data_IF_686996745642
#
_entry.id   IF_686996745642
#
_cell.length_a   1.000
_cell.length_b   1.000
_cell.length_c   1.000
_cell.angle_alpha   90.00
_cell.angle_beta   90.00
_cell.angle_gamma   90.00
#
_symmetry.space_group_name_H-M   'P 1'
#
loop_
_entity.id
_entity.type
_entity.pdbx_description
1 polymer ?
#
# COMPACT_ATOMS: atom_id res chain seq x y z
N UNK A 1 -68.27 21.58 -15.67
CA UNK A 1 -69.47 20.43 -15.58
C UNK A 1 -68.55 19.74 -16.98
N UNK A 2 -67.28 19.10 -16.87
CA UNK A 2 -66.59 18.91 -17.98
C UNK A 2 -65.92 17.49 -17.39
N UNK A 3 -66.26 16.42 -18.40
CA UNK A 3 -65.85 15.08 -18.69
C UNK A 3 -64.43 14.45 -17.68
N UNK A 4 -63.78 13.58 -17.78
CA UNK A 4 -62.71 12.73 -17.50
C UNK A 4 -62.63 11.28 -17.15
N UNK A 5 -63.00 10.45 -18.28
CA UNK A 5 -62.18 9.08 -18.01
C UNK A 5 -62.29 7.93 -16.91
N UNK A 6 -62.46 6.95 -17.24
CA UNK A 6 -62.07 5.62 -16.65
C UNK A 6 -60.45 5.24 -16.76
N UNK A 7 -60.34 4.84 -15.77
CA UNK A 7 -58.98 3.99 -16.40
C UNK A 7 -59.05 2.68 -15.23
N UNK A 8 -58.61 1.55 -16.36
CA UNK A 8 -58.33 0.38 -15.74
C UNK A 8 -57.00 -0.34 -14.96
N UNK A 9 -57.41 -0.73 -14.10
CA UNK A 9 -56.30 -1.72 -13.05
C UNK A 9 -55.82 -2.89 -13.70
N UNK A 10 -54.07 -2.88 -14.03
CA UNK A 10 -53.27 -3.68 -14.30
C UNK A 10 -52.19 -3.87 -13.80
N UNK A 11 -51.50 -4.02 -12.24
CA UNK A 11 -51.59 -5.64 -12.18
C UNK A 11 -49.99 -6.11 -12.66
N UNK A 12 -48.97 -5.35 -12.10
CA UNK A 12 -47.43 -5.46 -11.95
C UNK A 12 -47.38 -6.51 -11.43
N UNK A 13 -46.68 -7.53 -12.42
CA UNK A 13 -45.72 -8.62 -11.67
C UNK A 13 -44.40 -7.87 -10.73
N UNK A 14 -44.10 -8.51 -9.70
CA UNK A 14 -43.24 -8.47 -9.12
C UNK A 14 -42.23 -9.53 -9.21
N UNK A 15 -41.24 -9.22 -9.47
CA UNK A 15 -39.96 -10.04 -10.02
C UNK A 15 -39.08 -9.30 -8.99
N UNK A 16 -38.83 -10.55 -7.43
CA UNK A 16 -38.45 -10.79 -6.75
C UNK A 16 -36.73 -11.12 -7.15
N UNK A 17 -36.00 -10.21 -7.24
CA UNK A 17 -35.10 -9.88 -7.03
C UNK A 17 -33.94 -9.95 -5.76
N UNK A 18 -34.17 -11.29 -5.20
CA UNK A 18 -33.36 -11.39 -4.35
C UNK A 18 -31.97 -11.31 -4.03
N UNK A 19 -31.93 -9.50 -4.23
CA UNK A 19 -30.58 -8.93 -3.86
C UNK A 19 -29.59 -9.27 -3.04
N UNK A 20 -28.89 -10.59 -2.54
CA UNK A 20 -27.86 -10.78 -1.69
C UNK A 20 -27.39 -8.83 -1.50
N UNK A 21 -27.86 -8.67 0.01
CA UNK A 21 -27.31 -7.41 0.54
C UNK A 21 -25.99 -8.08 1.41
N UNK A 22 -25.10 -8.81 0.97
CA UNK A 22 -23.64 -8.59 1.54
C UNK A 22 -22.99 -7.56 1.33
N UNK A 23 -23.06 -6.90 0.45
CA UNK A 23 -22.84 -5.25 0.35
C UNK A 23 -22.85 -4.29 1.75
N UNK A 24 -23.94 -4.59 2.63
CA UNK A 24 -23.99 -3.58 3.93
C UNK A 24 -23.25 -3.62 4.74
N UNK A 25 -22.17 -3.15 4.08
CA UNK A 25 -20.64 -3.02 5.12
C UNK A 25 -20.96 -1.13 4.68
N UNK A 26 -20.90 -0.53 5.81
CA UNK A 26 -20.94 1.14 5.72
C UNK A 26 -20.12 1.23 4.49
N UNK A 27 -20.37 2.44 3.62
CA UNK A 27 -19.23 2.70 2.37
C UNK A 27 -17.89 3.20 2.64
N UNK A 28 -17.72 3.67 4.49
CA UNK A 28 -16.87 4.00 5.07
C UNK A 28 -15.45 2.88 4.94
N UNK A 29 -15.68 1.72 5.15
CA UNK A 29 -15.01 0.12 5.34
C UNK A 29 -14.59 -0.41 4.15
N UNK A 30 -15.24 -0.13 3.36
CA UNK A 30 -15.03 -0.52 1.74
C UNK A 30 -13.70 -0.21 1.14
N UNK A 31 -12.92 1.01 1.77
CA UNK A 31 -11.86 1.77 1.20
C UNK A 31 -10.41 1.42 2.30
N UNK A 32 -10.77 0.86 3.73
CA UNK A 32 -9.48 0.29 4.04
C UNK A 32 -8.57 -0.44 4.12
N UNK A 33 -7.54 -0.53 3.97
CA UNK A 33 -6.35 -1.45 3.12
C UNK A 33 -5.87 -2.39 4.13
N UNK A 34 -6.63 -2.42 5.48
CA UNK A 34 -6.31 -3.19 6.58
C UNK A 34 -6.06 -4.87 6.24
N UNK A 35 -6.68 -5.22 5.61
CA UNK A 35 -6.70 -6.74 5.12
C UNK A 35 -5.50 -7.15 3.96
N UNK A 36 -5.24 -6.18 3.30
CA UNK A 36 -4.12 -5.93 2.40
C UNK A 36 -2.37 -5.54 3.13
N UNK A 37 -2.55 -5.16 4.76
CA UNK A 37 -1.40 -4.98 4.54
C UNK A 37 -0.74 -6.21 5.38
N UNK A 38 0.92 -6.93 4.59
CA UNK A 38 1.87 -7.96 4.95
C UNK A 38 2.19 -7.44 6.29
N UNK A 39 1.49 -8.07 7.54
CA UNK A 39 2.00 -7.61 9.12
C UNK A 39 3.12 -8.59 9.31
N UNK A 40 3.17 -9.29 8.51
CA UNK A 40 4.82 -10.60 8.80
C UNK A 40 5.91 -9.26 8.77
N UNK A 41 6.03 -8.78 7.19
CA UNK A 41 7.06 -8.51 6.69
C UNK A 41 6.85 -6.72 7.40
N UNK A 42 6.10 -6.29 8.42
CA UNK A 42 6.32 -5.11 9.10
C UNK A 42 7.86 -5.05 9.79
N UNK A 43 8.60 -3.38 9.87
CA UNK A 43 9.72 -3.57 10.15
C UNK A 43 9.88 -2.12 10.76
N UNK A 44 10.25 -2.03 12.04
CA UNK A 44 9.92 -1.04 13.19
C UNK A 44 11.39 -1.06 13.67
N UNK A 45 12.13 0.38 13.39
CA UNK A 45 13.28 0.81 13.46
C UNK A 45 13.52 1.68 15.30
N UNK A 46 14.00 1.44 15.98
CA UNK A 46 14.02 2.29 17.28
C UNK A 46 12.73 2.24 17.90
N UNK A 47 12.18 1.51 17.94
CA UNK A 47 11.15 0.87 18.80
C UNK A 47 11.29 0.10 20.44
N UNK A 48 10.72 0.50 20.97
CA UNK A 48 11.29 0.16 22.56
C UNK A 48 10.46 -1.57 22.91
N UNK A 49 9.59 -1.66 22.46
CA UNK A 49 8.74 -2.94 22.72
C UNK A 49 9.00 -3.40 21.52
N UNK A 50 9.66 -4.53 21.38
CA UNK A 50 9.96 -5.50 19.92
C UNK A 50 8.26 -5.23 19.55
N UNK A 51 8.29 -5.42 18.23
CA UNK A 51 6.93 -5.78 17.23
C UNK A 51 6.12 -4.67 17.78
N UNK A 52 5.85 -3.65 18.80
CA UNK A 52 5.29 -2.27 19.02
C UNK A 52 4.94 -1.75 17.48
N UNK A 53 5.35 -1.22 16.82
CA UNK A 53 5.08 -0.93 15.31
C UNK A 53 4.07 -2.10 14.70
N UNK A 54 4.20 -2.88 14.56
CA UNK A 54 3.54 -3.99 13.96
C UNK A 54 1.98 -3.68 14.61
N UNK A 55 2.34 -3.98 15.96
CA UNK A 55 1.31 -4.06 17.03
C UNK A 55 0.18 -2.74 16.82
N UNK A 56 0.36 -1.80 16.07
CA UNK A 56 -0.65 -0.87 16.53
C UNK A 56 -1.24 -1.30 14.82
N UNK A 57 -0.39 -1.31 13.89
CA UNK A 57 -0.85 -1.54 12.86
C UNK A 57 -2.10 -2.52 12.75
N UNK A 58 -1.76 -3.36 13.58
CA UNK A 58 -2.99 -4.83 13.37
C UNK A 58 -4.12 -4.36 14.45
N UNK A 59 -4.10 -3.08 15.15
CA UNK A 59 -5.29 -2.25 15.45
C UNK A 59 -6.18 -2.45 14.81
N UNK A 60 -7.53 -2.99 14.33
CA UNK A 60 -8.72 -2.55 13.86
C UNK A 60 -9.11 -1.09 13.81
N UNK A 61 -10.26 -0.62 12.52
CA UNK A 61 -10.59 0.74 12.86
C UNK A 61 -11.28 1.16 14.19
N UNK A 62 -12.22 -0.30 14.72
CA UNK A 62 -12.92 -0.55 16.05
C UNK A 62 -12.04 -0.03 17.50
N UNK A 63 -11.14 -0.41 17.17
CA UNK A 63 -9.62 -0.38 18.45
C UNK A 63 -8.46 0.46 18.00
N UNK A 64 -9.21 1.41 17.22
CA UNK A 64 -8.07 2.34 16.14
C UNK A 64 -7.34 3.47 18.05
N UNK A 65 -8.60 4.02 18.71
CA UNK A 65 -8.64 4.84 19.96
C UNK A 65 -8.08 4.01 21.53
N UNK A 66 -8.28 2.78 21.00
CA UNK A 66 -7.55 1.85 22.76
C UNK A 66 -6.18 1.91 22.73
N UNK A 67 -6.19 2.57 24.37
CA UNK A 67 -4.85 2.91 24.63
C UNK A 67 -3.51 1.99 24.20
N UNK A 68 -3.34 0.69 24.16
CA UNK A 68 -3.09 -0.68 24.14
C UNK A 68 -3.38 -1.58 22.86
N UNK A 69 -2.40 -1.75 22.18
CA UNK A 69 -0.90 -1.03 22.30
C UNK A 69 -0.74 -0.19 21.72
N UNK A 70 0.89 0.30 22.32
CA UNK A 70 1.30 1.87 21.44
C UNK A 70 2.79 1.47 21.49
N UNK A 71 3.07 2.32 19.83
CA UNK A 71 4.67 2.47 19.81
C UNK A 71 5.62 3.94 20.58
N UNK A 72 6.19 3.31 21.00
CA UNK A 72 7.36 4.30 21.34
C UNK A 72 8.31 4.30 21.00
N UNK A 73 9.27 5.06 21.08
CA UNK A 73 10.73 4.95 20.32
C UNK A 73 12.06 4.91 21.65
N UNK A 74 12.80 4.07 21.45
CA UNK A 74 13.66 3.46 22.40
C UNK A 74 14.77 4.42 22.99
N UNK A 75 15.34 5.22 21.90
CA UNK A 75 16.86 6.38 22.06
C UNK A 75 16.16 7.73 22.16
N UNK A 76 16.00 8.16 20.85
CA UNK A 76 15.14 9.50 20.38
C UNK A 76 13.88 9.72 20.17
N UNK A 77 13.49 10.40 19.33
CA UNK A 77 12.45 10.80 19.14
C UNK A 77 11.97 10.39 17.62
N UNK A 78 13.21 9.82 16.86
CA UNK A 78 13.18 9.20 15.54
C UNK A 78 13.04 7.67 15.59
N UNK A 79 11.60 7.71 14.41
CA UNK A 79 11.30 6.11 14.18
C UNK A 79 11.20 6.08 12.74
N UNK A 80 11.57 4.42 12.64
CA UNK A 80 11.26 4.57 11.13
C UNK A 80 10.67 3.00 10.71
N UNK A 81 9.65 2.93 9.71
CA UNK A 81 8.72 2.33 9.96
C UNK A 81 8.29 1.60 8.16
N UNK A 82 8.69 0.45 8.26
CA UNK A 82 8.41 -0.15 7.06
C UNK A 82 7.38 -1.37 6.98
N UNK A 83 6.36 -0.69 5.88
CA UNK A 83 4.79 -0.84 5.89
C UNK A 83 4.53 -1.66 4.52
N UNK A 84 4.88 -2.93 4.55
CA UNK A 84 4.58 -3.92 3.33
C UNK A 84 2.74 -3.61 2.92
N UNK A 85 2.41 -4.32 1.94
CA UNK A 85 1.46 -4.58 1.49
C UNK A 85 1.34 -6.06 0.75
N UNK A 86 0.25 -6.61 0.46
CA UNK A 86 0.10 -7.91 -0.10
C UNK A 86 -0.13 -8.00 -1.62
N UNK A 87 -0.16 -6.75 -2.07
CA UNK A 87 -0.13 -6.51 -3.36
C UNK A 87 0.05 -5.05 -4.31
N UNK A 88 -0.60 -4.65 -5.31
CA UNK A 88 -0.53 -2.99 -5.49
C UNK A 88 -1.81 -2.53 -4.74
N UNK A 89 -1.53 -1.41 -4.27
CA UNK A 89 -2.38 -0.22 -4.19
C UNK A 89 -2.54 0.90 -4.54
N UNK A 90 -3.60 1.53 -4.42
CA UNK A 90 -3.78 3.45 -5.07
C UNK A 90 -4.02 3.38 -3.50
N UNK A 91 -3.20 4.58 -2.88
CA UNK A 91 -3.25 4.72 -1.47
C UNK A 91 -3.39 6.34 -2.16
N UNK A 92 -4.58 6.33 -0.91
CA UNK A 92 -5.58 7.62 -0.97
C UNK A 92 -5.01 8.40 0.39
N UNK A 93 -5.44 7.75 1.79
CA UNK A 93 -5.46 8.49 2.98
C UNK A 93 -4.28 8.08 3.96
N UNK A 94 -4.09 7.94 4.98
CA UNK A 94 -3.08 7.75 5.94
C UNK A 94 -3.99 8.35 6.69
N UNK A 95 -4.60 6.89 7.84
CA UNK A 95 -5.39 7.58 9.14
C UNK A 95 -4.35 7.20 10.21
N UNK A 96 -4.34 8.18 11.30
CA UNK A 96 -3.09 7.85 12.07
C UNK A 96 -3.71 8.45 13.48
N UNK A 97 -3.24 8.02 14.30
CA UNK A 97 -3.96 8.62 15.85
C UNK A 97 -2.41 8.63 17.03
N UNK A 98 -2.05 9.29 17.77
CA UNK A 98 -1.56 9.27 18.06
C UNK A 98 -2.12 10.06 19.77
N UNK A 99 -1.58 9.31 21.48
CA UNK A 99 -2.16 10.55 22.41
C UNK A 99 -1.61 11.73 22.30
N UNK A 100 -2.65 12.61 22.86
CA UNK A 100 -2.71 13.44 23.40
C UNK A 100 -1.29 14.32 24.91
N UNK A 101 -0.25 13.97 24.09
CA UNK A 101 1.32 14.52 24.94
C UNK A 101 1.92 15.11 23.59
N UNK A 102 2.95 15.93 24.12
CA UNK A 102 3.99 16.25 23.89
C UNK A 102 4.87 15.09 22.73
N UNK A 103 4.97 14.31 23.24
CA UNK A 103 5.67 12.78 22.58
C UNK A 103 4.75 12.59 21.46
N UNK A 104 3.61 13.53 20.75
CA UNK A 104 2.89 13.12 19.82
C UNK A 104 3.99 13.35 18.38
N UNK A 105 4.16 12.66 17.10
CA UNK A 105 4.96 13.06 16.19
C UNK A 105 4.31 14.31 15.20
N UNK A 106 5.15 15.24 15.30
CA UNK A 106 4.70 16.48 14.19
C UNK A 106 5.11 16.43 12.60
N UNK A 107 6.12 15.89 13.00
CA UNK A 107 6.29 15.65 11.42
C UNK A 107 6.50 14.40 10.90
N UNK A 108 6.44 13.96 9.61
CA UNK A 108 6.02 12.37 8.88
C UNK A 108 6.69 12.53 7.52
N UNK A 109 7.47 11.89 7.22
CA UNK A 109 8.10 11.94 6.17
C UNK A 109 7.75 10.78 5.35
N UNK A 110 6.91 10.22 4.22
CA UNK A 110 6.08 9.16 3.53
C UNK A 110 6.99 8.79 2.38
N UNK A 111 7.83 7.63 2.16
CA UNK A 111 8.19 7.44 1.06
C UNK A 111 7.90 6.05 0.23
N UNK A 112 7.45 6.05 -1.12
CA UNK A 112 6.81 4.65 -1.81
C UNK A 112 7.84 4.18 -2.24
N UNK A 113 7.30 2.71 -1.71
CA UNK A 113 8.29 1.55 -2.38
C UNK A 113 9.73 1.39 -1.98
N UNK A 114 10.26 1.77 -0.48
CA UNK A 114 11.73 1.85 -0.38
C UNK A 114 11.86 0.92 0.93
N UNK A 115 12.37 -0.07 0.84
CA UNK A 115 12.43 -1.07 1.87
C UNK A 115 14.19 -0.57 1.99
N UNK A 116 14.89 0.18 1.59
CA UNK A 116 16.50 0.14 1.94
C UNK A 116 16.67 1.37 2.77
N UNK A 117 15.19 2.08 3.52
CA UNK A 117 15.67 3.36 3.89
C UNK A 117 16.72 3.10 5.72
N UNK A 118 17.19 4.05 5.72
CA UNK A 118 17.99 4.25 7.45
C UNK A 118 17.67 5.69 7.65
N UNK A 119 18.02 6.09 9.03
CA UNK A 119 17.53 7.41 9.41
C UNK A 119 18.70 8.29 8.50
N UNK A 120 19.81 8.22 7.99
CA UNK A 120 20.37 9.24 7.09
C UNK A 120 20.14 9.26 6.32
N UNK A 121 19.23 7.97 5.60
CA UNK A 121 19.11 8.25 3.82
C UNK A 121 17.62 9.24 4.14
N UNK A 122 16.85 8.78 4.93
CA UNK A 122 15.56 9.08 5.27
C UNK A 122 15.45 10.62 5.77
N UNK A 123 16.50 10.82 6.43
CA UNK A 123 16.20 12.77 6.76
C UNK A 123 17.15 13.46 5.40
N UNK A 124 17.68 13.10 4.67
CA UNK A 124 18.30 13.76 3.90
C UNK A 124 17.42 13.51 2.13
N UNK A 125 17.06 12.46 1.67
CA UNK A 125 16.09 12.19 0.81
C UNK A 125 14.54 12.62 1.15
N UNK A 126 14.48 13.51 -0.37
CA UNK A 126 13.18 14.06 -0.52
C UNK A 126 12.13 13.17 -0.08
N UNK A 127 11.31 13.24 0.74
CA UNK A 127 10.35 12.55 0.80
C UNK A 127 8.97 12.44 -0.43
N UNK A 128 8.55 11.00 -0.37
CA UNK A 128 7.53 11.31 -1.84
C UNK A 128 5.86 12.03 -1.06
N UNK A 129 5.82 12.18 -0.07
CA UNK A 129 4.56 13.30 0.94
C UNK A 129 5.60 13.45 2.10
N UNK A 130 5.29 14.81 2.59
CA UNK A 130 5.35 15.10 3.74
C UNK A 130 4.58 15.76 4.58
N UNK A 131 3.94 15.16 5.87
CA UNK A 131 2.91 15.16 6.66
C UNK A 131 3.18 16.08 8.03
N UNK A 132 2.63 17.29 8.00
CA UNK A 132 2.60 18.15 9.45
C UNK A 132 1.60 17.41 10.20
N UNK A 133 1.44 16.80 11.56
CA UNK A 133 0.11 16.11 12.27
C UNK A 133 -0.15 17.62 13.04
N UNK A 134 -1.30 18.11 13.25
CA UNK A 134 -1.62 19.01 13.95
C UNK A 134 -1.65 18.62 15.68
N UNK A 135 -1.12 19.18 16.66
CA UNK A 135 -1.09 18.83 18.06
C UNK A 135 -2.45 18.65 18.37
N UNK A 136 -3.72 19.40 18.17
CA UNK A 136 -4.35 19.84 18.83
C UNK A 136 -5.97 18.71 17.64
N UNK A 137 -5.19 17.89 17.25
CA UNK A 137 -5.90 16.93 16.62
C UNK A 137 -5.25 15.31 17.04
N UNK A 138 -4.13 15.09 18.01
CA UNK A 138 -4.83 14.06 18.78
C UNK A 138 -5.26 14.58 20.23
N UNK A 139 -6.12 14.31 20.93
CA UNK A 139 -7.00 14.43 21.96
C UNK A 139 -7.58 13.33 22.34
N UNK A 140 -7.71 13.62 23.78
CA UNK A 140 -8.93 12.48 24.29
C UNK A 140 -10.07 12.27 23.73
N UNK A 141 -10.70 13.76 23.31
CA UNK A 141 -11.44 13.95 22.39
C UNK A 141 -11.86 13.90 20.80
N UNK A 142 -10.43 13.57 20.42
CA UNK A 142 -9.81 13.43 18.94
C UNK A 142 -9.94 12.14 18.69
N UNK A 143 -11.36 11.84 17.22
CA UNK A 143 -11.11 10.53 16.38
C UNK A 143 -9.81 10.39 15.76
N UNK A 144 -9.00 9.43 15.48
CA UNK A 144 -8.04 9.07 14.40
C UNK A 144 -7.90 9.92 12.88
N UNK A 145 -7.19 10.50 12.77
CA UNK A 145 -7.01 11.31 11.40
C UNK A 145 -7.14 11.02 10.18
N UNK A 146 -7.06 11.57 9.17
CA UNK A 146 -7.65 10.77 7.82
C UNK A 146 -6.78 12.41 6.88
N UNK A 147 -5.84 11.75 6.94
CA UNK A 147 -4.65 12.80 6.03
C UNK A 147 -4.53 12.47 4.72
N UNK A 148 -5.10 12.76 3.92
CA UNK A 148 -4.93 12.82 2.40
C UNK A 148 -3.82 13.01 1.35
N UNK A 149 -3.52 11.70 1.09
CA UNK A 149 -2.03 11.66 0.17
C UNK A 149 -2.81 11.87 -1.06
N UNK A 150 -1.31 12.53 -1.56
CA UNK A 150 -1.82 13.08 -2.90
C UNK A 150 -1.73 11.47 -4.03
N UNK A 151 -2.58 11.29 -4.51
CA UNK A 151 -3.43 10.11 -5.11
C UNK A 151 -2.39 9.69 -6.76
N UNK A 152 -2.17 10.63 -7.09
CA UNK A 152 -1.00 10.77 -8.16
C UNK A 152 0.59 10.04 -8.36
N UNK A 153 0.83 10.43 -7.02
CA UNK A 153 2.01 9.91 -6.31
C UNK A 153 1.88 8.62 -5.85
N UNK A 154 0.96 8.20 -5.61
CA UNK A 154 0.78 7.00 -4.64
C UNK A 154 -0.69 5.51 -5.10
N UNK A 155 -0.19 6.22 -6.77
CA UNK A 155 -1.17 4.83 -7.40
C UNK A 155 -0.72 3.79 -7.47
N UNK A 156 0.67 3.29 -7.47
CA UNK A 156 1.65 2.13 -7.63
C UNK A 156 2.30 1.72 -6.38
N UNK A 157 1.41 1.58 -5.18
CA UNK A 157 2.26 1.35 -4.03
C UNK A 157 2.39 0.15 -3.67
N UNK A 158 3.39 -0.43 -3.49
CA UNK A 158 3.71 -1.78 -2.79
C UNK A 158 3.99 -1.74 -1.43
N UNK A 159 4.61 -0.80 -0.73
CA UNK A 159 4.93 -0.79 0.83
C UNK A 159 5.36 0.89 0.94
N UNK A 160 4.96 1.43 2.21
CA UNK A 160 5.13 2.55 2.59
C UNK A 160 6.12 2.13 3.38
N UNK A 161 7.15 3.45 3.34
CA UNK A 161 8.08 3.72 4.84
C UNK A 161 7.51 4.95 5.29
N UNK A 162 7.41 4.82 6.63
CA UNK A 162 7.44 6.34 7.59
C UNK A 162 8.30 6.64 8.35
N UNK A 163 8.91 7.71 8.27
CA UNK A 163 10.32 8.02 8.65
C UNK A 163 9.64 9.39 10.06
N UNK A 164 9.61 9.14 11.01
CA UNK A 164 9.37 10.16 11.93
C UNK A 164 10.28 10.79 12.76
N UNK A 165 10.47 11.69 12.06
CA UNK A 165 11.57 12.71 12.30
C UNK A 165 11.63 13.83 13.33
N UNK A 166 10.61 14.21 13.93
CA UNK A 166 10.19 15.50 15.04
C UNK A 166 9.14 14.68 16.22
N UNK A 167 8.83 15.22 17.71
CA UNK A 167 7.77 15.41 17.98
C UNK A 167 7.56 16.86 18.83
N UNK A 168 6.08 16.88 18.87
CA UNK A 168 5.49 18.48 19.86
C UNK A 168 6.68 18.50 21.13
N UNK A 169 6.89 18.27 21.32
CA UNK A 169 8.14 18.82 22.64
C UNK A 169 8.62 19.36 22.37
N UNK A 170 9.57 19.85 21.38
CA UNK A 170 10.30 20.78 20.96
C UNK A 170 11.76 20.18 21.29
N UNK A 171 12.19 19.09 21.72
CA UNK A 171 13.23 18.35 22.48
C UNK A 171 12.95 18.25 24.07
N UNK A 172 11.87 18.83 24.77
CA UNK A 172 12.17 18.36 25.83
C UNK A 172 11.31 16.50 26.07
N UNK A 173 10.87 16.12 25.47
CA UNK A 173 10.94 14.69 25.60
C UNK A 173 11.52 13.98 24.69
N UNK A 174 12.38 12.80 24.88
CA UNK A 174 13.21 12.13 24.15
C UNK A 174 12.00 11.18 23.19
N UNK A 175 11.21 10.84 23.94
CA UNK A 175 10.14 9.89 23.27
C UNK A 175 9.35 10.33 22.23
N UNK A 176 8.94 9.49 20.98
CA UNK A 176 7.87 9.88 20.37
C UNK A 176 6.84 8.59 20.48
N UNK A 177 5.87 8.82 20.68
CA UNK A 177 4.38 7.74 20.76
C UNK A 177 3.02 7.98 19.69
N UNK A 178 2.68 6.74 19.29
CA UNK A 178 1.86 6.38 18.24
C UNK A 178 0.91 5.27 18.41
N UNK A 179 -0.02 5.52 18.58
CA UNK A 179 -1.30 4.30 18.97
C UNK A 179 -1.85 3.67 17.80
N UNK A 180 -2.19 4.64 16.69
CA UNK A 180 -2.86 3.60 15.30
C UNK A 180 -1.93 4.37 13.77
N UNK A 181 -1.77 3.30 13.20
CA UNK A 181 -1.84 3.88 12.04
C UNK A 181 -2.59 2.52 10.84
N UNK A 182 -3.22 3.14 9.96
CA UNK A 182 -3.99 2.76 8.84
C UNK A 182 -3.92 3.31 7.59
N UNK A 183 -4.49 2.62 6.87
CA UNK A 183 -4.28 3.18 5.44
C UNK A 183 -5.84 3.11 4.90
N UNK A 184 -6.36 3.84 3.87
CA UNK A 184 -7.44 3.49 3.09
C UNK A 184 -6.91 3.97 1.89
N UNK A 185 -7.37 3.49 0.26
CA UNK A 185 -7.22 3.40 -0.94
C UNK A 185 -7.79 1.85 -1.68
N UNK A 186 -7.63 2.08 -2.65
CA UNK A 186 -8.51 0.76 -3.44
C UNK A 186 -7.03 -0.32 -3.72
N UNK A 187 -7.33 -1.27 -3.66
CA UNK A 187 -6.54 -2.64 -3.61
C UNK A 187 -6.58 -3.24 -5.43
N UNK A 188 -5.51 -3.43 -6.02
CA UNK A 188 -5.19 -4.14 -6.81
C UNK A 188 -4.33 -5.20 -7.19
N UNK A 189 -5.32 -6.50 -7.31
CA UNK A 189 -4.81 -7.62 -7.38
C UNK A 189 -3.20 -7.87 -8.12
N UNK A 190 -2.12 -8.21 -7.88
CA UNK A 190 -1.33 -8.43 -8.48
C UNK A 190 -1.45 -9.86 -9.11
N UNK A 191 -2.19 -9.58 -10.37
CA UNK A 191 -1.86 -10.89 -11.39
C UNK A 191 -0.50 -11.34 -11.32
N UNK A 192 0.04 -12.30 -10.98
CA UNK A 192 1.18 -13.09 -10.85
C UNK A 192 1.09 -14.36 -12.26
N UNK A 193 0.75 -13.63 -12.98
CA UNK A 193 0.36 -14.96 -14.11
C UNK A 193 1.58 -15.36 -14.61
N UNK A 194 2.14 -16.65 -14.48
CA UNK A 194 3.82 -17.08 -15.06
C UNK A 194 3.88 -16.67 -16.55
N UNK A 195 4.35 -15.72 -16.62
CA UNK A 195 4.67 -15.52 -18.15
C UNK A 195 5.70 -16.78 -18.55
N UNK A 196 5.10 -17.86 -19.11
CA UNK A 196 5.23 -19.09 -20.03
C UNK A 196 5.88 -18.36 -21.63
N UNK A 197 7.51 -18.10 -20.95
CA UNK A 197 8.45 -17.58 -22.37
C UNK A 197 8.30 -18.94 -22.98
N UNK A 198 7.71 -19.37 -23.69
CA UNK A 198 7.76 -20.31 -24.81
C UNK A 198 9.04 -19.56 -25.89
N UNK A 199 10.40 -20.39 -25.20
CA UNK A 199 11.13 -20.12 -26.48
C UNK A 199 11.38 -21.27 -27.95
N UNK A 200 10.45 -20.21 -28.76
CA UNK A 200 10.19 -21.05 -29.96
C UNK A 200 11.77 -20.96 -30.66
N UNK A 201 12.01 -21.86 -30.15
CA UNK A 201 13.82 -22.40 -30.74
C UNK A 201 13.16 -24.02 -30.99
N UNK A 202 12.66 -23.83 -32.53
CA UNK A 202 12.77 -25.05 -33.41
C UNK A 202 13.21 -24.34 -34.66
N UNK A 203 14.78 -24.28 -34.63
CA UNK A 203 14.81 -24.45 -36.07
C UNK A 203 14.16 -24.53 -37.07
N UNK A 204 14.01 -23.58 -38.07
CA UNK A 204 13.17 -24.30 -39.28
C UNK A 204 14.34 -25.18 -40.32
N UNK A 205 14.61 -26.11 -40.51
CA UNK A 205 15.85 -26.77 -41.45
C UNK A 205 15.76 -26.43 -42.82
N UNK A 206 14.22 -25.49 -43.11
CA UNK A 206 14.28 -24.58 -44.62
C UNK A 206 15.04 -23.22 -44.63
N UNK A 207 15.94 -22.86 -43.11
CA UNK A 207 16.78 -21.81 -43.70
C UNK A 207 18.03 -22.22 -43.86
N UNK A 208 18.81 -23.26 -43.88
CA UNK A 208 19.64 -22.96 -44.89
C UNK A 208 19.75 -23.17 -46.04
N UNK A 209 20.35 -22.13 -46.93
CA UNK A 209 20.99 -21.95 -48.15
C UNK A 209 21.84 -23.16 -48.40
N UNK A 210 21.78 -23.95 -49.27
CA UNK A 210 22.65 -24.76 -49.82
C UNK A 210 23.26 -24.27 -50.76
N UNK A 211 24.69 -23.86 -50.49
CA UNK A 211 25.76 -23.03 -51.28
C UNK A 211 25.83 -24.07 -52.35
N UNK A 212 25.27 -24.24 -54.08
CA UNK A 212 26.18 -24.58 -54.81
C UNK A 212 27.04 -23.98 -55.57
N UNK A 213 28.16 -24.53 -55.36
CA UNK A 213 29.22 -24.25 -55.93
C UNK A 213 30.20 -24.87 -55.49
N UNK A 214 30.50 -26.09 -55.79
CA UNK A 214 31.87 -26.88 -55.82
C UNK A 214 31.50 -28.14 -56.51
N UNK A 215 31.21 -28.47 -58.14
CA UNK A 215 30.96 -28.76 -59.37
C UNK A 215 32.83 -28.73 -59.66
N UNK A 216 33.07 -30.27 -59.44
CA UNK A 216 34.04 -30.84 -60.89
C UNK A 216 35.50 -30.56 -60.81
N UNK A 217 36.10 -31.40 -60.52
CA UNK A 217 37.45 -31.22 -61.29
C UNK A 217 38.88 -30.83 -60.70
N UNK A 218 39.67 -31.86 -60.10
CA UNK A 218 40.77 -31.93 -61.10
C UNK A 218 41.87 -33.41 -60.47
N UNK A 219 41.58 -33.86 -61.15
CA UNK A 219 42.89 -35.68 -61.38
C UNK A 219 43.75 -34.60 -61.56
N UNK A 220 44.87 -35.48 -60.82
CA UNK A 220 46.49 -35.49 -61.15
C UNK A 220 47.18 -37.04 -60.75
N UNK A 221 46.84 -38.19 -61.11
CA UNK A 221 48.45 -38.85 -61.69
C UNK A 221 49.64 -39.33 -60.93
N UNK A 222 49.55 -40.34 -60.43
CA UNK A 222 50.78 -41.15 -60.08
C UNK A 222 51.85 -40.89 -60.12
N UNK A 223 53.08 -41.42 -59.36
CA UNK A 223 54.31 -42.02 -59.30
C UNK A 223 54.88 -41.75 -57.76
N UNK A 224 55.73 -42.65 -57.71
CA UNK A 224 56.32 -44.04 -57.60
C UNK A 224 56.40 -44.91 -56.49
#
# INVERSE_FOLDING_TARGET
MSHHHHHHHHGHGGHDHDHDHSDDLTPAFQSLLYKQIDFDGIVTLNESEPKAGTAIVKKTWAQRLDDSPELESDVDEQMLMYIPFTGQVKLHSLLFYAPPTTSAPKTIKLFRNRPDLDFSTASDLQATQTLTVPQTLTGSDADALEIPLNRAQWNTTTSVTLFFEDNWSGGDEEVTKVGYIGFKGHYMALIREPVTVLYEAAANPKDHVIIQGVGEGVGRTIGQ
#
